data_IF_358691710036
#
_entry.id   IF_358691710036
#
_cell.length_a   1.000
_cell.length_b   1.000
_cell.length_c   1.000
_cell.angle_alpha   90.00
_cell.angle_beta   90.00
_cell.angle_gamma   90.00
#
_symmetry.space_group_name_H-M   'P 1'
#
loop_
_entity.id
_entity.type
_entity.pdbx_description
1 polymer ?
#
# COMPACT_ATOMS: atom_id res chain seq x y z
N UNK A 1 22.40 2.06 12.49
CA UNK A 1 22.64 2.56 11.35
C UNK A 1 21.28 2.45 11.11
N UNK A 2 20.39 3.74 10.75
CA UNK A 2 19.08 4.03 10.24
C UNK A 2 19.22 4.78 8.60
N UNK A 3 19.26 4.17 7.84
CA UNK A 3 18.92 4.10 6.41
C UNK A 3 17.95 3.68 5.90
N UNK A 4 17.66 4.85 4.90
CA UNK A 4 16.50 4.69 3.61
C UNK A 4 16.70 3.62 2.77
N UNK A 5 15.91 2.62 2.44
CA UNK A 5 16.08 1.97 0.76
C UNK A 5 15.79 2.65 -0.14
N UNK A 6 16.86 2.58 -1.27
CA UNK A 6 16.84 3.49 -2.21
C UNK A 6 15.11 3.51 -3.22
N UNK A 7 14.58 4.04 -3.62
CA UNK A 7 13.38 4.69 -3.81
C UNK A 7 12.68 3.45 -4.92
N UNK A 8 12.04 2.74 -5.06
CA UNK A 8 11.22 2.38 -6.29
C UNK A 8 9.87 2.57 -7.18
N UNK A 9 9.46 2.56 -8.30
CA UNK A 9 8.03 3.13 -8.89
C UNK A 9 7.85 1.81 -9.92
N UNK A 10 6.85 0.73 -10.12
CA UNK A 10 6.65 0.16 -11.19
C UNK A 10 5.05 0.56 -12.13
N UNK A 11 5.16 0.80 -13.21
CA UNK A 11 4.08 0.81 -14.40
C UNK A 11 3.18 -0.48 -13.94
N UNK A 12 1.90 -0.34 -14.59
CA UNK A 12 1.14 -0.93 -14.58
C UNK A 12 1.31 -2.73 -15.59
N UNK A 13 2.66 -2.72 -16.28
CA UNK A 13 2.96 -3.57 -16.70
C UNK A 13 3.89 -4.34 -15.91
N UNK A 14 4.78 -3.53 -14.99
CA UNK A 14 5.70 -3.85 -14.02
C UNK A 14 7.29 -3.36 -14.22
N UNK A 15 7.34 -2.78 -15.42
CA UNK A 15 8.32 -2.27 -15.71
C UNK A 15 8.92 -0.86 -15.22
N UNK A 16 9.69 -0.76 -14.05
CA UNK A 16 10.51 0.12 -13.28
C UNK A 16 10.25 1.63 -14.00
N UNK A 17 9.76 2.33 -13.08
CA UNK A 17 9.55 4.00 -13.86
C UNK A 17 10.61 4.64 -12.86
N UNK A 18 11.64 5.44 -13.38
CA UNK A 18 12.47 6.55 -12.47
C UNK A 18 12.31 6.88 -11.79
N UNK A 19 12.84 7.14 -10.54
CA UNK A 19 12.65 7.81 -9.35
C UNK A 19 13.44 8.30 -8.63
N UNK A 20 13.49 9.27 -7.86
CA UNK A 20 14.48 9.49 -6.48
C UNK A 20 13.85 10.01 -5.36
N UNK A 21 14.58 10.21 -4.33
CA UNK A 21 14.05 11.04 -3.21
C UNK A 21 14.03 12.64 -3.36
N UNK A 22 13.87 13.46 -2.67
CA UNK A 22 14.24 15.27 -2.93
C UNK A 22 14.26 15.02 -0.98
N UNK A 23 14.93 15.59 -0.60
CA UNK A 23 14.61 16.01 1.58
C UNK A 23 14.50 17.83 1.16
N UNK A 24 13.89 17.70 1.77
CA UNK A 24 12.81 19.25 1.98
C UNK A 24 12.97 19.76 3.37
N UNK A 25 13.64 20.28 4.54
CA UNK A 25 13.68 20.60 5.56
C UNK A 25 13.94 19.03 6.10
N UNK A 26 12.46 18.47 7.20
CA UNK A 26 11.66 17.51 7.54
C UNK A 26 11.14 16.62 7.01
N UNK A 27 10.91 17.23 5.37
CA UNK A 27 9.65 15.91 4.40
C UNK A 27 10.86 15.32 3.35
N UNK A 28 10.34 14.01 3.70
CA UNK A 28 11.44 12.83 2.55
C UNK A 28 10.12 13.37 1.74
N UNK A 29 10.05 13.47 0.02
CA UNK A 29 9.54 13.06 -1.16
C UNK A 29 10.36 12.36 -2.16
N UNK A 30 9.49 11.41 -2.80
CA UNK A 30 9.77 10.47 -3.61
C UNK A 30 9.47 11.23 -4.60
N UNK A 31 9.88 11.53 -5.78
CA UNK A 31 9.31 11.95 -7.22
C UNK A 31 9.62 10.97 -7.52
N UNK A 32 8.63 10.81 -8.74
CA UNK A 32 8.27 9.43 -9.61
C UNK A 32 8.53 10.10 -11.35
N UNK A 33 9.57 10.35 -11.84
CA UNK A 33 9.31 10.60 -13.58
C UNK A 33 8.53 9.57 -14.33
N UNK A 34 7.58 9.85 -14.13
CA UNK A 34 6.53 8.60 -15.11
C UNK A 34 5.71 9.80 -16.45
N UNK A 35 6.51 11.05 -16.50
CA UNK A 35 5.78 11.46 -18.01
C UNK A 35 6.39 10.41 -19.30
N UNK A 36 5.44 10.13 -19.87
CA UNK A 36 5.37 9.83 -21.45
C UNK A 36 5.73 8.65 -21.74
N UNK A 37 6.38 7.71 -20.78
CA UNK A 37 6.71 6.29 -21.27
C UNK A 37 5.85 5.08 -20.12
N UNK A 38 5.89 5.60 -18.97
CA UNK A 38 5.09 4.75 -18.37
C UNK A 38 3.31 4.44 -18.23
N UNK A 39 2.80 3.57 -18.13
CA UNK A 39 1.59 2.98 -18.18
C UNK A 39 0.81 2.95 -16.85
N UNK A 40 -0.57 3.74 -16.37
CA UNK A 40 -1.27 3.52 -15.13
C UNK A 40 -2.00 2.50 -15.53
N UNK A 41 -2.12 2.40 -13.64
CA UNK A 41 -1.78 2.75 -12.55
C UNK A 41 -0.21 2.65 -12.50
N UNK A 42 0.31 3.53 -11.68
CA UNK A 42 2.01 3.58 -11.37
C UNK A 42 1.91 3.50 -9.88
N UNK A 43 2.57 2.25 -9.46
CA UNK A 43 2.61 1.89 -7.57
C UNK A 43 4.39 2.09 -7.49
N UNK A 44 4.45 2.91 -6.53
CA UNK A 44 5.63 3.92 -5.82
C UNK A 44 6.06 3.22 -4.76
N UNK A 45 7.13 3.34 -3.93
CA UNK A 45 7.27 2.67 -2.67
C UNK A 45 6.43 2.74 -1.46
N UNK A 46 5.13 2.21 -0.92
CA UNK A 46 3.83 1.80 -0.79
C UNK A 46 4.70 2.54 0.52
N UNK A 47 3.43 3.41 1.26
CA UNK A 47 3.60 4.27 2.37
C UNK A 47 3.49 2.88 3.89
N UNK A 48 5.05 2.30 4.14
CA UNK A 48 5.08 1.71 5.22
C UNK A 48 4.98 2.41 6.45
N UNK A 49 3.90 2.21 7.43
CA UNK A 49 4.25 3.29 8.72
C UNK A 49 4.33 2.43 9.81
N UNK A 50 4.68 2.66 11.05
CA UNK A 50 4.71 1.77 12.31
C UNK A 50 3.33 2.71 13.07
N UNK A 51 2.00 1.84 13.01
CA UNK A 51 0.24 1.91 13.75
C UNK A 51 0.73 1.54 14.43
N UNK A 52 0.36 1.72 16.17
CA UNK A 52 0.54 1.01 17.24
C UNK A 52 1.66 -0.25 17.39
N UNK A 53 2.43 0.25 16.72
CA UNK A 53 3.92 -0.49 17.18
C UNK A 53 3.73 -1.56 16.09
N UNK A 54 3.13 -1.91 15.26
CA UNK A 54 3.43 -3.04 14.53
C UNK A 54 3.15 -2.40 12.68
N UNK A 55 4.10 -2.84 12.15
CA UNK A 55 4.66 -2.63 10.76
C UNK A 55 3.32 -2.76 9.86
N UNK A 56 2.45 -1.44 9.29
CA UNK A 56 2.08 -1.08 8.33
C UNK A 56 1.74 -0.91 7.15
N UNK A 57 0.65 -1.28 6.27
CA UNK A 57 0.66 -0.09 4.81
C UNK A 57 -0.74 0.66 5.11
N UNK A 58 -0.26 1.34 4.19
CA UNK A 58 -1.52 2.65 3.93
C UNK A 58 -1.84 2.41 3.18
N UNK A 59 -3.17 2.17 2.45
CA UNK A 59 -3.74 1.99 0.98
C UNK A 59 -4.41 3.43 0.58
N UNK A 60 -3.91 3.90 -0.92
CA UNK A 60 -4.93 5.28 -0.96
C UNK A 60 -6.35 4.66 -1.65
N UNK A 61 -6.94 5.72 -2.02
CA UNK A 61 -8.29 5.94 -2.23
C UNK A 61 -8.61 4.41 -3.65
N UNK A 62 -7.77 4.59 -4.07
CA UNK A 62 -7.94 4.05 -5.49
C UNK A 62 -7.51 2.46 -5.21
N UNK A 63 -6.77 1.76 -4.40
CA UNK A 63 -6.09 0.91 -3.76
C UNK A 63 -7.24 -0.02 -2.27
N UNK A 64 -7.87 1.10 -1.84
CA UNK A 64 -9.09 0.51 -1.01
C UNK A 64 -10.47 0.19 -1.70
N UNK A 65 -10.61 0.91 -2.82
CA UNK A 65 -11.70 0.68 -3.87
C UNK A 65 -11.22 -0.79 -4.38
N UNK A 66 -10.29 -1.04 -4.70
CA UNK A 66 -9.91 -1.95 -5.47
C UNK A 66 -10.02 -3.72 -4.50
N UNK A 67 -9.40 -3.06 -3.04
CA UNK A 67 -9.51 -3.81 -1.74
C UNK A 67 -10.93 -4.54 -2.13
N UNK A 68 -12.58 -3.77 -2.19
CA UNK A 68 -13.84 -4.05 -1.89
C UNK A 68 -14.58 -4.92 -2.35
N UNK A 69 -13.64 -5.83 -3.84
CA UNK A 69 -14.41 -6.66 -4.20
C UNK A 69 -12.89 -8.17 -4.13
N UNK A 70 -13.46 -8.92 -4.51
CA UNK A 70 -12.60 -10.71 -4.10
C UNK A 70 -11.21 -10.46 -5.03
N UNK A 71 -12.05 -9.77 -6.02
CA UNK A 71 -11.14 -10.08 -7.38
C UNK A 71 -10.09 -9.23 -7.41
N UNK A 72 -10.04 -8.00 -6.41
CA UNK A 72 -9.11 -6.44 -5.77
C UNK A 72 -8.94 -7.28 -5.21
N UNK A 73 -8.95 -7.60 -4.03
CA UNK A 73 -8.11 -8.23 -2.65
C UNK A 73 -7.35 -9.11 -3.39
N UNK A 74 -7.49 -9.87 -3.99
CA UNK A 74 -6.12 -10.88 -4.53
C UNK A 74 -4.80 -10.27 -5.10
N UNK A 75 -5.45 -9.08 -5.84
CA UNK A 75 -4.12 -8.03 -6.03
C UNK A 75 -3.83 -7.22 -4.82
N UNK A 76 -4.52 -6.93 -4.06
CA UNK A 76 -3.65 -5.91 -3.12
C UNK A 76 -3.48 -7.33 -2.18
N UNK A 77 -3.77 -8.26 -1.76
CA UNK A 77 -2.85 -9.68 -0.97
C UNK A 77 -1.40 -9.77 -2.23
N UNK A 78 -1.11 -9.69 -3.63
CA UNK A 78 -0.40 -10.14 -4.09
C UNK A 78 1.05 -9.03 -3.73
N UNK A 79 0.45 -7.64 -3.72
CA UNK A 79 1.55 -6.80 -3.36
C UNK A 79 1.53 -6.76 -1.83
N UNK A 80 0.78 -7.38 -0.79
CA UNK A 80 1.52 -7.27 0.89
C UNK A 80 2.51 -8.70 0.35
N UNK A 81 2.25 -10.02 -0.42
CA UNK A 81 3.08 -11.09 -0.98
C UNK A 81 4.68 -10.28 -1.20
N UNK A 82 4.48 -9.46 -2.08
CA UNK A 82 5.88 -8.33 -2.58
C UNK A 82 6.70 -7.88 -1.32
N UNK A 83 5.96 -7.72 -0.95
CA UNK A 83 6.75 -6.50 0.32
C UNK A 83 7.33 -7.43 1.55
N UNK A 84 6.41 -8.73 1.57
CA UNK A 84 6.90 -9.39 3.26
C UNK A 84 6.79 -10.53 3.00
N UNK A 85 7.03 -11.36 1.24
CA UNK A 85 7.22 -12.59 1.41
C UNK A 85 5.93 -13.41 1.21
N UNK A 86 6.27 -14.30 1.00
CA UNK A 86 5.29 -15.29 1.56
C UNK A 86 4.16 -15.19 2.68
N UNK A 87 4.87 -15.48 3.50
CA UNK A 87 4.13 -15.11 4.85
C UNK A 87 3.22 -14.47 4.94
N UNK A 88 3.31 -12.87 4.75
CA UNK A 88 2.25 -11.99 4.75
C UNK A 88 1.65 -12.28 3.35
N UNK A 89 1.90 -12.38 2.12
CA UNK A 89 0.63 -12.93 1.42
C UNK A 89 -0.53 -14.16 1.75
N UNK A 90 0.18 -15.11 2.94
CA UNK A 90 -0.59 -15.96 3.21
C UNK A 90 -1.15 -15.71 4.42
N UNK A 91 -0.86 -14.55 5.27
CA UNK A 91 -2.02 -14.15 6.22
C UNK A 91 -3.15 -12.99 5.60
N UNK A 92 -2.64 -12.60 4.66
CA UNK A 92 -3.71 -11.28 3.47
C UNK A 92 -4.82 -12.09 3.29
N UNK A 93 -4.38 -13.68 2.59
CA UNK A 93 -5.30 -14.39 2.01
C UNK A 93 -6.29 -15.33 3.16
N UNK A 94 -5.66 -15.41 4.36
CA UNK A 94 -6.38 -15.79 5.61
C UNK A 94 -7.55 -14.68 6.06
N UNK A 95 -6.68 -13.42 5.87
CA UNK A 95 -7.85 -12.60 6.75
C UNK A 95 -8.93 -11.53 5.42
N UNK A 96 -8.90 -12.31 3.80
CA UNK A 96 -9.12 -11.55 2.84
C UNK A 96 -10.54 -11.20 2.84
N UNK A 97 -11.45 -11.97 3.80
CA UNK A 97 -13.36 -11.70 3.77
C UNK A 97 -13.05 -10.17 4.90
N UNK A 98 -12.34 -10.73 5.97
CA UNK A 98 -12.54 -9.81 6.86
C UNK A 98 -11.85 -8.29 6.63
N UNK A 99 -10.74 -8.07 5.94
CA UNK A 99 -10.22 -7.08 5.40
C UNK A 99 -11.29 -6.49 4.37
N UNK A 100 -11.34 -7.30 2.89
CA UNK A 100 -12.43 -6.61 2.29
C UNK A 100 -13.86 -6.02 2.80
N UNK A 101 -14.41 -6.40 3.62
CA UNK A 101 -15.66 -5.77 4.77
C UNK A 101 -15.22 -4.77 5.15
N UNK A 102 -14.04 -4.31 5.93
CA UNK A 102 -13.73 -2.91 6.11
C UNK A 102 -13.00 -2.38 4.49
N UNK A 103 -12.67 -2.34 4.31
CA UNK A 103 -12.38 -2.24 2.70
C UNK A 103 -13.89 -1.51 2.55
N UNK A 104 -14.56 -2.39 2.75
CA UNK A 104 -15.77 -1.85 1.87
C UNK A 104 -16.48 -0.35 2.71
N UNK A 105 -16.40 -0.87 4.08
CA UNK A 105 -17.07 0.23 4.81
C UNK A 105 -15.96 1.42 5.26
N UNK A 106 -14.51 1.56 5.63
CA UNK A 106 -13.85 2.57 4.73
C UNK A 106 -13.80 3.35 3.80
N UNK A 107 -14.07 2.76 2.33
CA UNK A 107 -14.15 3.07 1.09
C UNK A 107 -15.95 3.99 1.10
N UNK A 108 -16.64 3.07 1.63
CA UNK A 108 -17.98 3.91 1.80
C UNK A 108 -18.04 4.80 2.46
N UNK A 109 -16.92 5.44 3.79
CA UNK A 109 -17.45 6.17 5.13
C UNK A 109 -16.28 7.23 4.71
N UNK A 110 -15.71 7.54 3.08
CA UNK A 110 -15.25 8.96 2.79
C UNK A 110 -13.24 8.37 2.84
N UNK A 111 -13.25 7.37 3.64
CA UNK A 111 -11.70 6.89 4.18
C UNK A 111 -11.36 5.88 3.17
N UNK A 112 -9.77 6.05 3.92
CA UNK A 112 -8.92 4.85 2.95
C UNK A 112 -8.71 3.39 4.21
N UNK A 113 -8.23 2.66 3.41
CA UNK A 113 -7.65 1.36 4.76
C UNK A 113 -6.32 1.31 4.70
N UNK A 114 -5.68 1.25 6.20
CA UNK A 114 -4.60 0.28 6.44
C UNK A 114 -4.80 -0.65 7.21
N UNK A 115 -3.65 -1.81 6.69
CA UNK A 115 -3.21 -2.58 6.79
C UNK A 115 -2.51 -3.38 8.28
N UNK A 116 -2.44 -3.69 9.03
CA UNK A 116 -1.57 -3.90 10.56
C UNK A 116 -1.63 -5.01 10.13
N UNK A 117 0.36 -5.59 9.90
CA UNK A 117 0.69 -6.54 10.29
C UNK A 117 1.07 -7.22 11.31
N UNK A 118 0.36 -7.90 12.28
CA UNK A 118 0.48 -8.18 13.43
C UNK A 118 1.47 -9.76 13.17
N UNK A 119 1.64 -10.65 14.05
CA UNK A 119 2.24 -12.17 14.37
C UNK A 119 1.31 -12.27 14.29
N UNK A 120 0.87 -13.40 12.95
CA UNK A 120 -0.34 -14.73 12.10
C UNK A 120 -1.70 -13.66 11.61
N UNK A 121 -1.97 -12.57 11.99
CA UNK A 121 -2.82 -12.11 11.14
C UNK A 121 -2.96 -10.67 10.77
N UNK A 122 -3.37 -10.43 10.10
CA UNK A 122 -3.48 -8.77 9.07
C UNK A 122 -4.84 -8.37 9.28
N UNK A 123 -4.96 -7.16 10.48
CA UNK A 123 -5.82 -6.20 10.66
C UNK A 123 -5.99 -5.02 9.57
N UNK A 124 -7.25 -4.72 10.07
CA UNK A 124 -7.75 -3.44 8.83
C UNK A 124 -8.23 -2.02 10.04
N UNK A 125 -7.11 -0.64 10.01
CA UNK A 125 -7.93 0.22 10.33
C UNK A 125 -8.45 1.49 9.18
N UNK A 126 -9.40 2.24 9.40
CA UNK A 126 -9.53 2.94 8.84
C UNK A 126 -9.03 4.62 8.87
N UNK A 127 -8.59 5.24 8.03
CA UNK A 127 -7.71 6.07 8.15
C UNK A 127 -8.14 7.51 6.84
N UNK A 128 -7.82 9.07 6.79
CA UNK A 128 -8.70 10.12 6.60
C UNK A 128 -7.07 11.02 6.51
N UNK A 129 -6.83 11.61 5.06
CA UNK A 129 -5.61 12.91 5.48
C UNK A 129 -4.30 11.57 4.33
N UNK A 130 -3.59 12.77 4.30
CA UNK A 130 -2.30 12.49 3.69
C UNK A 130 -2.33 11.38 2.56
N UNK A 131 -2.14 10.30 2.88
CA UNK A 131 -2.03 9.35 1.42
C UNK A 131 -3.26 8.71 1.34
N UNK A 132 -4.01 9.03 1.84
CA UNK A 132 -5.91 8.77 1.48
C UNK A 132 -6.35 9.89 0.40
N UNK A 133 -6.20 9.47 -0.83
CA UNK A 133 -6.34 10.76 -2.00
C UNK A 133 -6.79 9.86 -2.72
#
# INVERSE_FOLDING_TARGET
MTFIAEPWAKDARGVAVPTHYELNDTTLTQVVDHRGTANYPIVADPAFVWEMGLPSVKLNRAETKTATTMTGMATVCGWVTRLTGYVGGALCGANAGSILVNSQRAYNAGKCEQLLIGPGVIGSLAYSGGYCK
#
